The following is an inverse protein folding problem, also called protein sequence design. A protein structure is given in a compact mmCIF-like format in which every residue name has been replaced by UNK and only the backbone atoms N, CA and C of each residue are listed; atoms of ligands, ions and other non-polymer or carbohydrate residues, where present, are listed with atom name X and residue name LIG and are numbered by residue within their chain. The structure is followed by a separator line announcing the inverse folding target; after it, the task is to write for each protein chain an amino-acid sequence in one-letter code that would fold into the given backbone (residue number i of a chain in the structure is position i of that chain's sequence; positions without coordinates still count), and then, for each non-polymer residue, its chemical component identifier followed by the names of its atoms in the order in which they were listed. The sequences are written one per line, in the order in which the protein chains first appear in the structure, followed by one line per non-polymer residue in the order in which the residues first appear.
data_IF_751678565553
#
_entry.id   IF_751678565553
#
_cell.length_a   1.000
_cell.length_b   1.000
_cell.length_c   1.000
_cell.angle_alpha   90.00
_cell.angle_beta   90.00
_cell.angle_gamma   90.00
#
_symmetry.space_group_name_H-M   'P 1'
#
loop_
_entity.id
_entity.type
_entity.pdbx_description
1 polymer ?
#
# COMPACT_ATOMS: atom_id res chain seq x y z
N UNK A 1 -10.03 5.78 1.82
CA UNK A 1 -10.84 6.84 1.72
C UNK A 1 -11.37 7.17 2.55
N UNK A 2 -11.79 6.26 3.62
CA UNK A 2 -12.66 7.05 4.25
C UNK A 2 -11.97 8.07 6.06
N UNK A 3 -10.90 8.08 5.96
CA UNK A 3 -10.06 8.54 7.09
C UNK A 3 -10.24 9.84 6.36
N UNK A 4 -9.78 10.49 5.02
CA UNK A 4 -10.01 11.35 4.14
C UNK A 4 -11.04 12.22 4.53
N UNK A 5 -12.33 11.53 4.40
CA UNK A 5 -14.05 11.85 4.55
C UNK A 5 -13.64 12.39 6.38
N UNK A 6 -13.75 11.58 6.90
CA UNK A 6 -13.45 12.21 7.96
C UNK A 6 -12.60 12.92 8.94
N UNK A 7 -11.89 13.55 7.88
CA UNK A 7 -10.82 14.21 8.89
C UNK A 7 -11.43 15.58 7.97
N UNK A 8 -11.92 15.47 6.69
CA UNK A 8 -12.38 16.70 6.01
C UNK A 8 -14.02 17.11 6.40
N UNK A 9 -14.74 16.07 7.35
CA UNK A 9 -15.92 16.47 7.81
C UNK A 9 -15.70 16.79 9.58
N UNK A 10 -14.59 16.49 10.12
CA UNK A 10 -13.82 16.86 11.24
C UNK A 10 -13.38 18.46 11.41
N UNK A 11 -12.73 18.67 9.91
CA UNK A 11 -12.41 20.30 9.55
C UNK A 11 -13.41 20.92 9.46
N UNK A 12 -14.90 20.41 9.06
CA UNK A 12 -16.04 21.38 8.55
C UNK A 12 -16.12 21.49 9.91
N UNK A 13 -16.36 20.45 10.63
CA UNK A 13 -17.37 20.79 11.93
C UNK A 13 -16.34 21.61 13.11
N UNK A 14 -15.24 21.38 13.01
CA UNK A 14 -14.69 22.38 13.84
C UNK A 14 -14.63 24.17 13.42
N UNK A 15 -15.03 24.20 11.85
CA UNK A 15 -15.28 25.79 11.83
C UNK A 15 -16.77 26.38 12.54
N UNK A 16 -17.68 25.29 12.51
CA UNK A 16 -18.84 25.71 13.07
C UNK A 16 -19.06 25.59 14.81
N UNK A 17 -18.29 25.72 15.48
CA UNK A 17 -18.21 26.13 16.65
C UNK A 17 -18.77 24.88 17.48
N UNK A 18 -18.90 23.54 17.45
CA UNK A 18 -19.52 22.18 18.22
C UNK A 18 -18.48 21.68 18.87
N UNK A 19 -17.45 22.41 19.59
CA UNK A 19 -16.33 21.90 20.39
C UNK A 19 -16.41 20.57 21.19
N UNK A 20 -17.74 20.70 21.86
CA UNK A 20 -17.67 19.61 22.79
C UNK A 20 -18.03 17.97 21.60
N UNK A 21 -18.34 17.94 21.04
CA UNK A 21 -19.02 16.66 20.77
C UNK A 21 -18.01 16.40 19.29
N UNK A 22 -17.51 17.39 18.93
CA UNK A 22 -16.15 16.65 17.67
C UNK A 22 -15.03 16.33 18.46
N UNK A 23 -14.35 16.89 19.64
CA UNK A 23 -13.38 16.78 20.55
C UNK A 23 -13.60 15.30 20.58
N UNK A 24 -14.68 14.73 21.10
CA UNK A 24 -14.94 13.42 22.08
C UNK A 24 -15.11 12.13 20.50
N UNK A 25 -15.25 12.82 19.50
CA UNK A 25 -15.30 11.97 18.68
C UNK A 25 -13.98 11.51 17.81
N UNK A 26 -13.02 13.33 18.14
CA UNK A 26 -11.75 12.87 17.22
C UNK A 26 -10.90 11.90 18.58
N UNK A 27 -11.04 12.07 19.63
CA UNK A 27 -10.32 11.16 20.63
C UNK A 27 -10.57 10.05 20.21
N UNK A 28 -12.09 9.46 20.59
CA UNK A 28 -12.82 7.94 20.31
C UNK A 28 -12.12 7.80 18.77
N UNK A 29 -12.40 8.03 17.82
CA UNK A 29 -11.28 7.95 16.36
C UNK A 29 -10.00 7.54 16.26
N UNK A 30 -9.75 8.46 16.93
CA UNK A 30 -7.95 8.11 17.00
C UNK A 30 -7.38 6.65 18.62
N UNK A 31 -8.45 6.59 19.03
CA UNK A 31 -8.35 5.64 20.28
C UNK A 31 -8.60 4.14 19.24
N UNK A 32 -10.02 4.44 18.53
CA UNK A 32 -10.14 2.91 17.76
C UNK A 32 -9.09 2.79 16.76
N UNK A 33 -8.42 4.09 16.00
CA UNK A 33 -7.64 3.74 14.94
C UNK A 33 -6.02 3.27 15.40
N UNK A 34 -5.55 3.57 17.25
CA UNK A 34 -4.90 2.86 17.91
C UNK A 34 -4.56 1.04 17.73
N UNK A 35 -6.09 1.07 18.48
CA UNK A 35 -6.87 -0.38 18.62
C UNK A 35 -6.63 -1.17 17.11
N UNK A 36 -7.10 -0.61 16.75
CA UNK A 36 -7.40 -1.03 15.02
C UNK A 36 -6.16 -1.25 14.21
N UNK A 37 -4.91 -0.62 14.47
CA UNK A 37 -3.98 -0.49 13.25
C UNK A 37 -2.42 -0.53 14.44
N UNK A 38 -2.74 0.49 15.31
CA UNK A 38 -1.40 0.73 16.06
C UNK A 38 -1.07 -0.66 17.07
N UNK A 39 -1.57 -0.82 17.80
CA UNK A 39 -1.85 -1.83 18.48
C UNK A 39 -1.46 -3.07 17.97
N UNK A 40 -2.06 -3.93 16.76
CA UNK A 40 -1.45 -5.10 16.14
C UNK A 40 -0.11 -4.95 15.21
N UNK A 41 0.16 -3.55 14.79
CA UNK A 41 1.30 -3.40 14.27
C UNK A 41 2.53 -3.15 15.62
N UNK A 42 2.26 -2.76 16.65
CA UNK A 42 3.15 -2.51 17.83
C UNK A 42 3.26 -3.89 18.36
N UNK A 43 2.38 -4.82 18.43
CA UNK A 43 2.49 -6.03 18.92
C UNK A 43 3.66 -7.38 18.12
N UNK A 44 2.71 -6.86 16.48
CA UNK A 44 3.47 -7.66 15.96
C UNK A 44 5.30 -7.81 15.79
N UNK A 45 5.35 -6.32 15.82
CA UNK A 45 6.98 -5.70 15.92
C UNK A 45 7.51 -6.46 17.53
N UNK A 46 7.18 -6.13 18.47
CA UNK A 46 7.09 -7.08 19.52
C UNK A 46 7.55 -8.38 19.21
N UNK A 47 6.65 -9.35 18.89
CA UNK A 47 6.68 -10.78 18.89
C UNK A 47 7.97 -10.74 17.77
N UNK A 48 8.46 -10.26 16.33
CA UNK A 48 9.43 -10.18 15.73
C UNK A 48 10.55 -9.91 16.03
N UNK A 49 10.81 -9.23 17.35
CA UNK A 49 11.49 -8.57 18.12
C UNK A 49 11.94 -9.80 19.05
N UNK A 50 11.17 -10.33 19.85
CA UNK A 50 11.16 -11.64 20.67
C UNK A 50 11.40 -12.96 19.82
N UNK A 51 11.30 -13.08 18.69
CA UNK A 51 12.01 -14.10 17.39
C UNK A 51 13.27 -13.79 17.22
N UNK A 52 13.61 -12.64 16.79
CA UNK A 52 15.06 -12.27 16.47
C UNK A 52 15.99 -12.11 18.09
N UNK A 53 15.81 -11.88 18.80
CA UNK A 53 16.36 -11.77 20.32
C UNK A 53 16.45 -13.54 20.40
N UNK A 54 15.54 -14.32 20.30
CA UNK A 54 15.74 -15.72 20.42
C UNK A 54 16.95 -16.50 19.96
N UNK A 55 16.53 -15.49 18.45
CA UNK A 55 17.83 -16.15 17.49
C UNK A 55 18.81 -16.24 17.86
N UNK A 56 19.05 -14.77 18.01
CA UNK A 56 20.89 -14.33 18.54
C UNK A 56 21.22 -14.59 19.93
N UNK A 57 20.63 -15.04 20.38
CA UNK A 57 20.77 -15.40 22.17
C UNK A 57 21.59 -17.15 21.85
N UNK A 58 20.72 -17.84 20.94
CA UNK A 58 21.61 -19.04 20.08
C UNK A 58 22.22 -19.23 19.23
N UNK A 59 22.88 -17.84 18.96
CA UNK A 59 23.98 -17.58 17.89
C UNK A 59 25.47 -16.91 19.08
N UNK A 60 24.76 -16.86 20.00
CA UNK A 60 25.69 -15.89 21.20
C UNK A 60 26.13 -17.21 21.97
N UNK A 61 25.37 -18.46 21.79
CA UNK A 61 25.40 -19.78 23.10
C UNK A 61 26.49 -20.40 22.36
N UNK A 62 26.31 -20.63 21.17
CA UNK A 62 26.77 -21.40 20.33
C UNK A 62 28.17 -20.81 20.30
N UNK A 63 28.20 -19.46 20.05
CA UNK A 63 29.74 -18.95 19.56
C UNK A 63 30.29 -19.13 21.32
N UNK A 64 29.49 -18.89 22.70
CA UNK A 64 30.58 -19.11 23.87
C UNK A 64 30.94 -20.64 23.87
N UNK A 65 30.41 -21.54 23.42
CA UNK A 65 30.10 -23.03 23.43
C UNK A 65 31.72 -23.24 22.96
N UNK A 66 31.64 -22.77 21.49
CA UNK A 66 32.87 -23.15 21.07
C UNK A 66 34.42 -22.32 21.65
N UNK A 67 34.55 -21.27 21.69
CA UNK A 67 35.71 -20.37 22.82
C UNK A 67 35.63 -21.25 23.60
N UNK A 68 34.70 -21.64 24.32
CA UNK A 68 35.04 -22.95 25.82
C UNK A 68 35.88 -23.99 24.97
N UNK A 69 35.43 -24.65 23.70
CA UNK A 69 35.84 -25.65 23.79
C UNK A 69 35.66 -26.83 24.06
N UNK A 70 34.12 -26.53 24.67
CA UNK A 70 32.71 -27.55 24.77
C UNK A 70 32.83 -28.40 23.77
N UNK A 71 32.86 -29.56 23.13
CA UNK A 71 32.06 -30.43 22.42
C UNK A 71 30.73 -30.07 22.25
N UNK A 72 29.82 -29.90 23.34
CA UNK A 72 28.17 -29.09 23.13
C UNK A 72 28.29 -28.24 21.84
N UNK A 73 29.14 -27.26 21.41
CA UNK A 73 29.39 -26.26 20.73
C UNK A 73 28.65 -26.78 19.36
N UNK A 74 28.70 -28.05 18.67
CA UNK A 74 28.18 -28.89 17.68
C UNK A 74 26.98 -29.66 18.03
N UNK A 75 26.33 -29.43 19.09
CA UNK A 75 24.96 -30.22 19.35
C UNK A 75 24.32 -29.27 18.46
N UNK A 76 23.04 -29.77 18.19
CA UNK A 76 21.50 -29.15 17.88
C UNK A 76 21.21 -27.69 18.49
N UNK A 77 21.20 -26.41 18.22
CA UNK A 77 21.04 -25.24 18.93
C UNK A 77 19.28 -25.62 20.10
N UNK A 78 19.28 -25.30 21.23
CA UNK A 78 18.11 -25.74 21.20
C UNK A 78 17.13 -25.04 21.00
N UNK A 79 15.43 -26.05 20.77
CA UNK A 79 14.48 -25.48 19.54
C UNK A 79 13.90 -24.20 19.73
N UNK A 80 13.77 -23.56 18.88
CA UNK A 80 12.71 -22.38 19.19
C UNK A 80 11.78 -22.30 20.36
N UNK A 81 11.55 -20.98 21.01
CA UNK A 81 9.94 -20.86 21.85
C UNK A 81 8.70 -20.94 20.67
N UNK A 82 7.83 -22.19 20.41
CA UNK A 82 7.01 -22.32 19.70
C UNK A 82 5.94 -21.12 19.86
N UNK A 83 5.90 -20.15 18.77
CA UNK A 83 4.54 -19.30 19.24
C UNK A 83 3.43 -19.66 19.50
N UNK A 84 2.82 -19.42 20.45
CA UNK A 84 1.27 -19.64 20.22
C UNK A 84 0.50 -19.52 18.97
N UNK A 85 -0.34 -20.82 18.50
CA UNK A 85 -1.23 -20.64 17.20
C UNK A 85 -1.92 -19.82 17.92
N UNK A 86 -2.67 -18.72 16.91
CA UNK A 86 -3.62 -18.17 17.01
C UNK A 86 -4.98 -19.61 16.95
N UNK A 87 -6.00 -19.36 17.63
CA UNK A 87 -7.12 -20.21 17.49
C UNK A 87 -7.90 -19.65 15.84
N UNK A 88 -8.23 -20.24 15.28
CA UNK A 88 -9.06 -20.26 13.78
C UNK A 88 -10.92 -19.29 14.10
N UNK A 89 -10.96 -19.32 15.07
CA UNK A 89 -12.54 -19.29 15.26
C UNK A 89 -11.99 -17.46 15.78
N UNK A 90 -10.90 -17.06 16.10
CA UNK A 90 -10.64 -15.25 16.37
C UNK A 90 -10.46 -14.59 15.29
N UNK A 91 -9.44 -15.78 14.40
CA UNK A 91 -9.60 -15.05 12.68
C UNK A 91 -11.06 -14.64 12.31
N UNK A 92 -11.96 -15.77 12.54
CA UNK A 92 -13.45 -15.90 11.49
C UNK A 92 -13.91 -15.04 12.05
N UNK A 93 -13.91 -14.75 13.68
CA UNK A 93 -14.87 -13.93 14.28
C UNK A 93 -14.10 -12.27 13.73
N UNK A 94 -12.94 -11.90 13.58
CA UNK A 94 -12.48 -10.87 13.37
C UNK A 94 -13.39 -10.42 11.91
N UNK A 95 -13.16 -11.64 11.05
CA UNK A 95 -13.35 -11.34 10.06
C UNK A 95 -14.92 -11.13 9.65
N UNK A 96 -16.01 -12.06 10.27
CA UNK A 96 -17.42 -11.30 10.71
C UNK A 96 -17.56 -10.26 10.97
N UNK A 97 -16.84 -9.46 12.37
CA UNK A 97 -17.23 -8.33 12.69
C UNK A 97 -16.67 -7.12 11.40
N UNK A 98 -15.89 -7.65 10.72
CA UNK A 98 -15.02 -6.90 9.83
C UNK A 98 -16.40 -6.62 8.99
N UNK A 99 -17.37 -7.42 8.57
CA UNK A 99 -18.02 -7.71 7.46
C UNK A 99 -19.45 -6.78 8.16
N UNK A 100 -19.67 -6.78 9.08
CA UNK A 100 -21.05 -6.08 9.68
C UNK A 100 -20.78 -4.92 9.33
N UNK A 101 -19.57 -4.21 10.03
CA UNK A 101 -18.94 -2.97 9.64
C UNK A 101 -18.93 -2.69 8.18
N UNK A 102 -18.85 -3.22 7.38
CA UNK A 102 -18.70 -3.11 5.88
C UNK A 102 -20.38 -2.63 5.87
N UNK A 103 -21.15 -3.13 6.31
CA UNK A 103 -22.66 -3.75 5.50
C UNK A 103 -23.18 -2.41 6.25
N UNK A 104 -22.75 -1.81 7.32
CA UNK A 104 -23.64 -0.82 8.19
C UNK A 104 -23.42 0.32 7.48
N UNK A 105 -22.04 0.37 7.09
CA UNK A 105 -21.22 1.68 6.05
C UNK A 105 -22.55 1.59 5.19
N UNK A 106 -22.17 0.93 4.58
CA UNK A 106 -23.26 0.62 3.13
C UNK A 106 -24.54 1.41 3.31
N UNK A 107 -25.47 0.56 4.01
CA UNK A 107 -26.62 1.50 4.23
C UNK A 107 -27.04 2.51 4.93
N UNK A 108 -26.01 2.99 5.52
CA UNK A 108 -26.20 4.75 6.39
C UNK A 108 -25.89 5.47 4.70
N UNK A 109 -25.12 4.85 3.77
CA UNK A 109 -25.13 6.00 2.73
C UNK A 109 -26.34 6.10 1.71
N UNK A 110 -27.13 4.79 1.67
CA UNK A 110 -27.93 4.96 1.25
C UNK A 110 -29.40 5.66 1.34
N UNK A 111 -29.60 6.17 2.63
CA UNK A 111 -30.71 6.71 3.06
C UNK A 111 -30.44 8.41 2.75
N UNK A 112 -29.62 8.85 2.41
CA UNK A 112 -29.34 10.24 1.87
C UNK A 112 -29.86 11.04 0.67
N UNK A 113 -30.36 10.24 0.16
CA UNK A 113 -31.13 10.83 -1.30
C UNK A 113 -32.34 11.02 -1.47
N UNK A 114 -33.23 10.95 -0.60
CA UNK A 114 -34.56 11.51 -0.66
C UNK A 114 -34.68 12.92 -0.41
N UNK A 115 -34.85 13.58 -2.12
CA UNK A 115 -35.09 15.11 -1.95
C UNK A 115 -36.49 15.71 -1.23
N UNK A 116 -37.21 16.27 -0.55
CA UNK A 116 -38.34 16.60 -0.35
C UNK A 116 -39.25 17.04 -1.11
N UNK A 117 -40.40 16.73 -1.25
CA UNK A 117 -41.41 16.81 -2.47
C UNK A 117 -41.79 18.08 -2.05
N UNK A 118 -42.13 18.92 -3.31
CA UNK A 118 -42.46 20.40 -2.95
C UNK A 118 -43.66 20.40 -4.33
N UNK A 119 -44.92 20.67 -4.05
CA UNK A 119 -45.92 20.59 -4.68
C UNK A 119 -46.39 21.48 -6.43
N UNK A 120 -46.50 21.34 -7.10
CA UNK A 120 -48.11 21.74 -8.01
C UNK A 120 -47.15 22.96 -8.83
N UNK A 121 -47.50 22.83 -10.08
CA UNK A 121 -48.06 23.52 -11.08
C UNK A 121 -47.72 23.40 -12.79
N UNK A 122 -49.00 22.87 -13.10
CA UNK A 122 -49.38 22.85 -14.82
C UNK A 122 -48.40 23.26 -16.02
N UNK A 123 -48.56 22.86 -16.89
CA UNK A 123 -48.77 22.83 -18.59
C UNK A 123 -48.38 22.05 -19.59
N UNK A 124 -49.41 21.49 -20.50
CA UNK A 124 -49.38 20.44 -21.55
C UNK A 124 -48.06 21.17 -23.04
N UNK A 125 -47.74 20.93 -23.65
CA UNK A 125 -48.18 19.77 -24.96
C UNK A 125 -47.16 19.14 -25.46
N UNK A 126 -47.57 17.60 -25.94
CA UNK A 126 -48.03 17.62 -27.11
C UNK A 126 -47.15 17.53 -27.97
N UNK A 127 -46.13 15.48 -28.58
CA UNK A 127 -46.05 15.07 -29.95
C UNK A 127 -44.48 14.47 -30.40
N UNK A 128 -44.50 13.79 -31.00
CA UNK A 128 -43.36 12.70 -31.52
C UNK A 128 -42.53 13.09 -32.66
N UNK A 129 -42.07 12.07 -33.58
CA UNK A 129 -41.23 10.75 -33.33
C UNK A 129 -39.81 10.68 -33.28
N UNK A 130 -39.47 9.57 -33.55
CA UNK A 130 -38.64 8.66 -34.68
C UNK A 130 -37.54 8.12 -34.05
N UNK A 131 -37.54 6.60 -33.86
CA UNK A 131 -37.03 5.63 -34.78
C UNK A 131 -35.67 5.21 -33.99
N UNK A 132 -35.58 4.06 -33.76
CA UNK A 132 -35.58 2.45 -34.07
C UNK A 132 -34.40 2.48 -34.13
N UNK A 133 -34.22 0.87 -33.61
CA UNK A 133 -32.77 -0.09 -33.78
C UNK A 133 -32.55 -0.55 -32.60
N UNK A 134 -33.08 -1.51 -31.56
CA UNK A 134 -33.26 -2.90 -31.50
C UNK A 134 -31.92 -3.27 -31.58
N UNK A 135 -31.69 -4.17 -30.63
CA UNK A 135 -30.61 -5.24 -30.19
C UNK A 135 -30.64 -6.22 -31.08
N UNK A 136 -29.53 -7.33 -31.00
CA UNK A 136 -29.57 -8.23 -30.07
C UNK A 136 -28.04 -8.71 -29.46
N UNK A 137 -28.11 -9.70 -28.41
CA UNK A 137 -28.23 -10.69 -27.65
C UNK A 137 -26.41 -11.15 -28.54
N UNK A 138 -25.59 -11.47 -27.51
CA UNK A 138 -25.34 -12.70 -26.31
C UNK A 138 -24.22 -13.82 -27.26
N UNK A 139 -23.48 -13.79 -26.14
CA UNK A 139 -22.77 -15.13 -25.45
C UNK A 139 -21.76 -15.51 -24.98
N UNK A 140 -21.02 -16.08 -24.08
CA UNK A 140 -20.95 -17.21 -23.69
C UNK A 140 -19.06 -17.00 -23.80
N UNK A 141 -18.81 -16.77 -22.12
CA UNK A 141 -18.10 -17.96 -21.38
C UNK A 141 -16.74 -18.50 -22.34
N UNK A 142 -15.59 -18.24 -21.65
CA UNK A 142 -14.28 -19.33 -21.49
C UNK A 142 -13.00 -18.84 -20.99
N UNK A 143 -12.60 -19.11 -19.92
CA UNK A 143 -11.33 -19.60 -19.61
C UNK A 143 -10.40 -18.10 -19.40
N UNK A 144 -9.84 -17.78 -18.08
CA UNK A 144 -8.33 -17.66 -18.00
C UNK A 144 -7.42 -17.90 -18.87
N UNK A 145 -6.68 -16.52 -19.04
CA UNK A 145 -5.81 -16.71 -19.96
C UNK A 145 -4.88 -15.72 -19.29
N UNK A 146 -3.72 -16.00 -18.79
CA UNK A 146 -2.76 -14.57 -18.60
C UNK A 146 -1.98 -13.96 -19.58
N UNK A 147 -2.74 -13.30 -20.33
CA UNK A 147 -1.74 -12.67 -21.34
C UNK A 147 -0.64 -12.26 -21.13
N UNK A 148 0.20 -12.50 -21.55
CA UNK A 148 1.70 -11.83 -21.20
C UNK A 148 1.22 -10.14 -21.52
N UNK A 149 1.19 -9.38 -20.96
CA UNK A 149 1.28 -8.16 -21.23
C UNK A 149 2.15 -7.60 -22.56
N UNK A 150 1.70 -7.02 -23.77
CA UNK A 150 2.71 -6.76 -24.29
C UNK A 150 3.87 -5.96 -23.88
N UNK A 151 5.09 -6.50 -24.35
CA UNK A 151 6.05 -6.17 -23.68
C UNK A 151 6.21 -4.77 -24.15
N UNK A 152 6.07 -3.81 -23.47
CA UNK A 152 6.39 -2.08 -24.14
C UNK A 152 7.79 -2.04 -24.41
N UNK A 153 8.14 -1.99 -25.52
CA UNK A 153 9.60 -2.29 -25.88
C UNK A 153 9.87 -0.78 -26.11
N UNK A 154 10.45 -0.25 -25.40
CA UNK A 154 10.95 1.15 -25.55
C UNK A 154 12.28 1.35 -25.13
N UNK A 155 12.67 2.71 -25.24
CA UNK A 155 14.38 2.81 -25.69
C UNK A 155 14.62 3.70 -23.84
N UNK A 156 15.79 3.00 -23.51
CA UNK A 156 15.87 3.62 -22.06
C UNK A 156 16.53 5.22 -22.64
N UNK A 157 15.48 6.39 -21.72
CA UNK A 157 16.01 7.47 -21.46
C UNK A 157 17.78 7.94 -20.90
N UNK A 158 18.33 9.09 -20.89
CA UNK A 158 19.06 9.44 -20.55
C UNK A 158 18.93 10.18 -19.01
N UNK A 159 19.08 9.51 -17.94
CA UNK A 159 18.09 10.14 -16.40
C UNK A 159 19.23 9.95 -15.67
N UNK A 160 20.58 9.37 -15.78
CA UNK A 160 21.70 10.29 -15.03
C UNK A 160 21.69 11.75 -14.42
N UNK A 161 22.09 11.87 -13.26
CA UNK A 161 21.85 13.11 -12.40
C UNK A 161 20.33 13.56 -12.12
N UNK A 162 19.50 13.03 -12.78
CA UNK A 162 18.10 13.76 -12.20
C UNK A 162 17.49 12.68 -10.88
N UNK A 163 16.41 14.39 -10.03
CA UNK A 163 16.03 13.42 -9.46
C UNK A 163 15.33 12.11 -10.04
N UNK A 164 15.26 10.91 -8.74
CA UNK A 164 14.67 9.74 -8.70
C UNK A 164 12.90 9.69 -9.48
N UNK A 165 12.22 10.63 -8.96
CA UNK A 165 11.21 10.67 -9.46
C UNK A 165 10.70 11.07 -11.07
N UNK A 166 11.76 11.83 -11.14
CA UNK A 166 11.59 12.81 -12.54
C UNK A 166 12.13 11.68 -13.53
N UNK A 167 13.47 11.05 -12.96
CA UNK A 167 14.34 9.49 -13.80
C UNK A 167 12.79 8.57 -14.36
N UNK A 168 12.13 8.46 -13.25
CA UNK A 168 11.17 7.52 -13.30
C UNK A 168 10.00 7.87 -14.50
N UNK A 169 8.99 9.30 -14.03
CA UNK A 169 8.32 10.18 -15.07
C UNK A 169 8.45 9.89 -16.85
N UNK A 170 9.98 10.26 -16.68
CA UNK A 170 11.13 10.14 -18.32
C UNK A 170 10.92 8.71 -18.61
N UNK A 171 10.94 7.50 -17.78
CA UNK A 171 10.79 6.16 -18.22
C UNK A 171 9.32 5.97 -18.71
N UNK A 172 8.50 6.27 -17.63
CA UNK A 172 7.14 6.33 -17.65
C UNK A 172 6.43 6.75 -19.18
N UNK A 173 7.11 8.34 -19.36
CA UNK A 173 7.30 8.91 -20.99
C UNK A 173 7.74 8.13 -21.86
N UNK A 174 8.42 7.03 -22.18
CA UNK A 174 9.20 6.48 -23.15
C UNK A 174 8.65 4.86 -23.13
N UNK A 175 7.40 4.31 -22.24
CA UNK A 175 6.54 3.56 -22.41
C UNK A 175 6.48 3.11 -21.63
N UNK A 176 7.29 2.75 -19.97
CA UNK A 176 7.43 1.74 -19.60
C UNK A 176 6.85 2.10 -18.39
N UNK A 177 6.10 1.41 -17.57
CA UNK A 177 5.69 2.32 -16.45
C UNK A 177 5.79 1.82 -14.99
N UNK A 178 7.26 0.35 -15.16
CA UNK A 178 7.48 0.18 -13.63
C UNK A 178 9.37 -0.03 -14.33
N UNK A 179 9.80 0.70 -12.91
CA UNK A 179 11.74 0.65 -13.33
C UNK A 179 11.69 0.41 -11.44
N UNK A 180 12.92 -0.36 -11.34
CA UNK A 180 13.22 -0.45 -10.04
C UNK A 180 14.61 0.30 -9.58
N UNK A 181 14.56 0.52 -8.05
CA UNK A 181 15.56 1.46 -7.82
C UNK A 181 16.67 0.87 -6.59
N UNK A 182 17.70 1.21 -6.93
CA UNK A 182 18.42 0.09 -5.89
C UNK A 182 19.46 1.50 -5.00
N UNK A 183 19.57 1.56 -3.45
CA UNK A 183 20.63 2.59 -3.16
C UNK A 183 22.07 2.26 -3.28
N UNK A 184 22.64 2.93 -4.10
CA UNK A 184 23.33 2.92 -4.46
C UNK A 184 24.96 2.63 -3.18
N UNK A 185 24.82 3.39 -2.27
CA UNK A 185 25.61 3.56 -1.00
C UNK A 185 25.47 1.36 -0.58
N UNK A 186 24.88 0.90 -0.93
CA UNK A 186 24.45 -0.38 0.07
C UNK A 186 24.01 -0.40 1.03
N UNK A 187 23.40 0.40 1.75
CA UNK A 187 22.92 0.80 2.62
C UNK A 187 21.52 0.13 2.79
N UNK A 188 21.05 -0.32 1.72
CA UNK A 188 19.47 -1.26 1.54
C UNK A 188 17.84 0.07 2.25
N UNK A 189 18.18 1.21 2.11
CA UNK A 189 17.19 2.07 2.79
C UNK A 189 16.30 2.07 1.79
N UNK A 190 14.83 2.39 2.48
CA UNK A 190 13.83 2.63 1.85
C UNK A 190 13.78 4.20 0.72
N UNK A 191 12.96 4.11 0.02
CA UNK A 191 13.15 4.90 -1.20
C UNK A 191 11.48 5.90 -0.40
N UNK A 192 11.24 6.09 0.59
CA UNK A 192 9.91 6.43 0.64
C UNK A 192 9.47 7.40 -0.02
N UNK A 193 10.28 8.96 -0.29
CA UNK A 193 10.33 10.38 -0.61
C UNK A 193 11.42 10.34 -1.70
N UNK A 194 11.08 9.72 -3.22
CA UNK A 194 11.79 10.09 -4.48
C UNK A 194 12.57 11.11 -5.06
N UNK A 195 11.78 12.00 -4.34
CA UNK A 195 12.38 13.70 -4.28
C UNK A 195 13.63 13.79 -3.30
N UNK A 196 13.91 13.08 -2.42
CA UNK A 196 14.82 12.90 -2.11
C UNK A 196 16.32 12.67 -2.36
N UNK A 197 16.19 11.61 -3.97
CA UNK A 197 17.18 10.77 -3.68
C UNK A 197 17.88 11.54 -5.69
N UNK A 198 19.17 11.44 -6.03
CA UNK A 198 19.42 11.31 -7.04
C UNK A 198 19.98 10.04 -7.70
N UNK A 199 19.57 9.88 -8.93
CA UNK A 199 20.37 9.20 -9.58
C UNK A 199 21.63 9.06 -10.02
N UNK A 200 22.34 7.80 -9.56
CA UNK A 200 24.14 8.33 -9.83
C UNK A 200 24.26 7.20 -10.87
N UNK A 201 23.39 6.20 -11.31
CA UNK A 201 23.82 5.22 -12.62
C UNK A 201 22.91 4.38 -12.68
N UNK A 202 22.37 4.56 -14.17
CA UNK A 202 21.17 3.70 -14.65
C UNK A 202 21.74 2.33 -15.26
N UNK A 203 20.65 0.92 -15.08
CA UNK A 203 21.16 -0.10 -16.37
C UNK A 203 19.27 -0.63 -16.75
N UNK A 204 19.54 -0.70 -18.25
CA UNK A 204 20.42 -1.01 -19.25
C UNK A 204 21.11 1.07 -19.45
N UNK A 205 22.27 1.03 -19.84
CA UNK A 205 22.66 2.96 -20.86
C UNK A 205 21.53 2.96 -21.77
N UNK A 206 21.43 4.39 -21.60
CA UNK A 206 20.53 5.41 -22.42
C UNK A 206 20.63 4.44 -23.66
N UNK A 207 19.88 4.74 -24.99
CA UNK A 207 19.60 4.44 -25.87
C UNK A 207 19.57 2.64 -26.16
N UNK A 208 19.65 1.65 -25.10
CA UNK A 208 19.25 0.56 -25.05
C UNK A 208 17.91 0.04 -24.95
N UNK A 209 17.15 -0.44 -25.70
CA UNK A 209 15.84 -1.17 -25.63
C UNK A 209 15.76 -2.18 -24.00
N UNK A 210 14.46 -1.44 -23.68
CA UNK A 210 13.64 -2.08 -22.04
C UNK A 210 12.67 -2.42 -22.14
N UNK A 211 12.10 -3.57 -21.59
CA UNK A 211 10.56 -3.69 -21.17
C UNK A 211 10.39 -2.71 -19.47
N UNK A 212 9.17 -4.00 -19.43
CA UNK A 212 8.68 -3.37 -17.90
C UNK A 212 9.96 -4.19 -16.85
N UNK A 213 10.48 -3.44 -15.77
CA UNK A 213 11.36 -3.61 -15.02
C UNK A 213 12.58 -4.26 -15.23
N UNK A 214 13.26 -3.57 -16.37
CA UNK A 214 14.35 -4.41 -16.79
C UNK A 214 15.02 -2.49 -16.33
N UNK A 215 14.30 -1.57 -16.32
CA UNK A 215 15.09 -0.25 -16.03
C UNK A 215 15.39 -0.57 -14.20
N UNK A 216 16.55 -0.52 -13.77
CA UNK A 216 17.14 -0.36 -12.66
C UNK A 216 18.11 0.85 -12.58
N UNK A 217 17.68 2.00 -11.11
CA UNK A 217 18.14 2.93 -11.48
C UNK A 217 19.03 3.19 -9.73
N UNK A 218 20.34 2.98 -9.97
CA UNK A 218 21.48 3.28 -8.79
C UNK A 218 21.23 4.73 -7.91
N UNK A 219 20.85 4.86 -6.92
CA UNK A 219 20.31 6.35 -6.20
C UNK A 219 21.60 6.18 -4.97
N UNK A 220 21.40 7.45 -4.58
CA UNK A 220 22.34 8.15 -3.37
C UNK A 220 21.46 9.38 -2.90
N UNK A 221 21.50 10.07 -1.81
CA UNK A 221 20.17 10.82 -1.32
C UNK A 221 20.97 12.28 -1.56
N UNK A 222 20.25 13.22 -2.16
CA UNK A 222 20.89 14.51 -2.51
C UNK A 222 21.82 14.85 -2.18
N UNK A 223 21.91 14.77 -0.55
CA UNK A 223 22.86 15.46 0.67
C UNK A 223 23.70 14.95 0.93
N UNK A 224 24.04 13.59 0.08
CA UNK A 224 25.42 12.97 0.09
C UNK A 224 26.25 13.25 -1.10
N UNK A 225 27.15 12.76 -0.79
CA UNK A 225 28.56 13.63 -2.10
C UNK A 225 27.81 12.51 -3.03
N UNK A 226 28.09 12.57 -4.36
CA UNK A 226 27.57 12.29 -5.45
C UNK A 226 28.86 12.75 -6.57
N UNK A 227 28.51 12.07 -7.88
CA UNK A 227 28.91 12.69 -9.28
C UNK A 227 28.20 13.22 -9.76
N UNK A 228 27.28 13.93 -9.53
CA UNK A 228 26.62 14.92 -10.16
C UNK A 228 26.52 16.20 -9.15
#
# INVERSE_FOLDING_TARGET
MFAGITLWLAFVELIHGKFSASFTQLVFTAILAYLAVGKPIRDYRARKQAEYAGLAARAEAGHLAYLAGDPAAFAPPPPAPQSPKVRRGVVIAALVAAAFVIFGIISDISDGLESPSDDDAMTTPTAPPNTSGAAPVTAAAAATAHTPSPSATAIMPDVVCMNLQEAQDTIQTAGVFYSKSVDATGAGRAQVLDRNWVVVEQAPKAGVVIGEGDAVLSVVKEDEPHSC
#
